data_IF_751862734458
#
_entry.id   IF_751862734458
#
_cell.length_a   1.000
_cell.length_b   1.000
_cell.length_c   1.000
_cell.angle_alpha   90.00
_cell.angle_beta   90.00
_cell.angle_gamma   90.00
#
_symmetry.space_group_name_H-M   'P 1'
#
loop_
_entity.id
_entity.type
_entity.pdbx_description
1 polymer ?
#
# COMPACT_ATOMS: atom_id res chain seq x y z
N UNK A 1 -6.38 -17.90 -25.32
CA UNK A 1 -5.89 -18.90 -25.01
C UNK A 1 -4.15 -19.29 -23.93
N UNK A 2 -4.56 -19.74 -23.02
CA UNK A 2 -2.79 -20.20 -22.61
C UNK A 2 -2.16 -21.31 -22.98
N UNK A 3 -0.96 -21.21 -23.19
CA UNK A 3 -0.13 -22.10 -23.16
C UNK A 3 0.72 -22.81 -22.22
N UNK A 4 0.90 -23.45 -21.37
CA UNK A 4 1.99 -23.73 -20.25
C UNK A 4 3.06 -24.88 -21.20
N UNK A 5 4.39 -24.16 -20.56
CA UNK A 5 5.40 -24.72 -21.60
C UNK A 5 6.50 -24.89 -20.17
N UNK A 6 7.24 -26.43 -20.10
CA UNK A 6 8.50 -26.28 -19.51
C UNK A 6 9.22 -25.20 -19.36
N UNK A 7 9.84 -25.12 -17.65
CA UNK A 7 10.86 -24.31 -17.47
C UNK A 7 11.78 -23.84 -18.79
N UNK A 8 12.80 -24.43 -18.94
CA UNK A 8 13.38 -24.31 -20.33
C UNK A 8 12.97 -24.63 -21.40
N UNK A 9 11.99 -24.32 -21.97
CA UNK A 9 11.10 -24.44 -23.12
C UNK A 9 11.73 -23.41 -23.79
N UNK A 10 12.37 -23.23 -25.29
CA UNK A 10 13.09 -22.04 -25.87
C UNK A 10 11.46 -21.54 -26.60
N UNK A 11 11.86 -20.03 -25.99
CA UNK A 11 10.42 -19.23 -26.49
C UNK A 11 10.87 -18.41 -27.81
N UNK A 12 10.20 -18.35 -28.99
CA UNK A 12 10.23 -17.73 -30.03
C UNK A 12 8.99 -16.81 -30.53
N UNK A 13 9.37 -15.55 -30.42
CA UNK A 13 8.36 -14.31 -30.47
C UNK A 13 7.39 -14.54 -31.07
N UNK A 14 7.28 -15.35 -31.95
CA UNK A 14 6.56 -15.40 -33.59
C UNK A 14 5.22 -16.31 -33.24
N UNK A 15 5.65 -17.28 -31.71
CA UNK A 15 4.61 -18.00 -31.40
C UNK A 15 3.72 -17.72 -30.31
N UNK A 16 3.72 -16.33 -29.57
CA UNK A 16 2.79 -16.03 -29.04
C UNK A 16 2.76 -14.24 -28.83
N UNK A 17 1.50 -14.09 -28.34
CA UNK A 17 1.01 -12.44 -27.91
C UNK A 17 1.68 -12.15 -27.00
N UNK A 18 2.01 -12.63 -26.04
CA UNK A 18 2.90 -12.24 -24.63
C UNK A 18 3.30 -13.22 -23.73
N UNK A 19 4.10 -12.85 -22.94
CA UNK A 19 4.50 -14.21 -22.15
C UNK A 19 4.06 -13.73 -20.37
N UNK A 20 4.34 -14.87 -19.65
CA UNK A 20 4.13 -14.71 -18.01
C UNK A 20 4.86 -15.55 -17.42
N UNK A 21 5.56 -15.20 -16.50
CA UNK A 21 6.80 -16.21 -15.80
C UNK A 21 6.07 -16.24 -14.71
N UNK A 22 5.68 -17.60 -14.46
CA UNK A 22 4.77 -17.37 -13.23
C UNK A 22 5.71 -17.46 -11.91
N UNK A 23 5.23 -17.97 -10.49
CA UNK A 23 5.81 -18.37 -9.53
C UNK A 23 6.95 -19.26 -9.59
N UNK A 24 7.49 -19.76 -8.73
CA UNK A 24 8.20 -21.48 -8.31
C UNK A 24 9.24 -21.33 -7.29
N UNK A 25 9.72 -23.08 -6.70
CA UNK A 25 10.88 -22.50 -5.52
C UNK A 25 11.81 -22.19 -6.15
N UNK A 26 13.04 -22.09 -5.20
CA UNK A 26 14.33 -22.45 -5.15
C UNK A 26 15.52 -21.02 -5.66
N UNK A 27 16.42 -21.12 -5.82
CA UNK A 27 17.61 -20.06 -6.02
C UNK A 27 17.42 -19.86 -7.47
N UNK A 28 16.56 -18.75 -8.16
CA UNK A 28 17.00 -18.08 -8.96
C UNK A 28 17.71 -18.00 -10.21
N UNK A 29 19.24 -18.09 -9.19
CA UNK A 29 20.22 -18.36 -10.46
C UNK A 29 20.66 -19.62 -11.12
N UNK A 30 20.04 -20.42 -10.82
CA UNK A 30 20.29 -22.13 -10.89
C UNK A 30 18.91 -22.22 -12.19
N UNK A 31 18.47 -21.37 -12.49
CA UNK A 31 17.66 -21.17 -13.77
C UNK A 31 18.19 -20.59 -15.45
N UNK A 32 19.49 -20.62 -15.70
CA UNK A 32 20.33 -20.05 -16.79
C UNK A 32 19.33 -20.35 -18.11
N UNK A 33 18.86 -21.34 -18.35
CA UNK A 33 18.42 -21.27 -19.55
C UNK A 33 17.56 -20.67 -19.68
N UNK A 34 16.43 -20.17 -18.63
CA UNK A 34 15.25 -19.56 -18.97
C UNK A 34 15.66 -18.09 -18.82
N UNK A 35 16.61 -17.37 -17.93
CA UNK A 35 17.75 -16.45 -18.06
C UNK A 35 17.76 -16.34 -19.30
N UNK A 36 18.24 -17.16 -20.04
CA UNK A 36 18.63 -17.06 -21.60
C UNK A 36 17.69 -16.75 -22.38
N UNK A 37 16.33 -17.54 -22.09
CA UNK A 37 14.90 -17.35 -23.22
C UNK A 37 14.52 -15.93 -22.53
N UNK A 38 14.71 -15.04 -21.51
CA UNK A 38 13.78 -14.16 -20.99
C UNK A 38 14.51 -12.85 -21.77
N UNK A 39 15.66 -13.04 -21.44
CA UNK A 39 16.92 -12.02 -22.06
C UNK A 39 16.55 -11.91 -23.65
N UNK A 40 16.40 -13.23 -24.25
CA UNK A 40 16.44 -13.06 -25.63
C UNK A 40 14.84 -12.22 -26.10
N UNK A 41 14.10 -12.41 -25.09
CA UNK A 41 12.36 -11.54 -25.81
C UNK A 41 12.69 -10.13 -25.30
N UNK A 42 13.07 -9.86 -24.03
CA UNK A 42 13.22 -8.61 -23.63
C UNK A 42 14.42 -7.70 -24.35
N UNK A 43 15.42 -8.53 -25.08
CA UNK A 43 16.22 -7.50 -26.00
C UNK A 43 15.70 -7.74 -27.37
N UNK A 44 14.85 -8.41 -28.19
CA UNK A 44 13.66 -8.50 -29.11
C UNK A 44 13.43 -6.57 -29.18
N UNK A 45 14.03 -6.07 -30.69
CA UNK A 45 13.27 -4.93 -31.30
C UNK A 45 11.77 -5.25 -30.93
N UNK A 46 11.02 -6.24 -31.06
CA UNK A 46 9.56 -6.29 -30.85
C UNK A 46 9.40 -6.96 -29.79
N UNK A 47 9.71 -6.43 -28.97
CA UNK A 47 9.63 -6.97 -27.07
C UNK A 47 8.44 -7.33 -26.77
N UNK A 48 8.15 -8.79 -26.72
CA UNK A 48 6.54 -9.18 -26.64
C UNK A 48 6.04 -8.71 -25.17
N UNK A 49 4.80 -8.02 -24.70
CA UNK A 49 4.45 -7.82 -23.65
C UNK A 49 5.03 -8.96 -22.52
N UNK A 50 5.59 -8.69 -21.44
CA UNK A 50 6.02 -9.73 -20.57
C UNK A 50 5.65 -9.17 -18.68
N UNK A 51 5.16 -10.03 -18.41
CA UNK A 51 4.72 -10.30 -17.08
C UNK A 51 5.54 -11.34 -16.28
N UNK A 52 6.28 -10.82 -14.76
CA UNK A 52 6.32 -11.72 -13.79
C UNK A 52 5.96 -11.54 -12.44
N UNK A 53 6.17 -13.30 -12.24
CA UNK A 53 5.53 -12.89 -10.57
C UNK A 53 6.66 -14.03 -10.06
N UNK A 54 6.92 -13.45 -8.29
CA UNK A 54 7.62 -13.72 -7.74
C UNK A 54 9.02 -14.79 -7.90
N UNK A 55 9.34 -16.05 -8.61
CA UNK A 55 10.03 -16.34 -9.29
C UNK A 55 10.61 -15.55 -10.41
N UNK A 56 9.26 -15.65 -11.19
CA UNK A 56 9.63 -14.85 -12.73
C UNK A 56 10.01 -13.32 -12.53
N UNK A 57 9.65 -12.34 -10.99
CA UNK A 57 10.44 -11.33 -10.96
C UNK A 57 11.44 -11.52 -11.13
N UNK A 58 12.58 -12.56 -10.15
CA UNK A 58 13.66 -12.60 -9.47
C UNK A 58 14.39 -12.92 -10.96
N UNK A 59 13.86 -13.82 -12.01
CA UNK A 59 14.53 -14.63 -13.16
C UNK A 59 14.59 -13.54 -14.57
N UNK A 60 13.34 -12.15 -14.26
CA UNK A 60 13.58 -11.03 -14.89
C UNK A 60 14.35 -10.38 -14.75
N UNK A 61 14.57 -9.63 -13.40
CA UNK A 61 15.86 -9.19 -13.21
C UNK A 61 16.96 -9.55 -12.92
N UNK A 62 17.35 -11.14 -13.11
CA UNK A 62 19.02 -11.45 -13.72
C UNK A 62 19.05 -11.68 -15.19
N UNK A 63 17.91 -11.84 -15.81
CA UNK A 63 18.03 -11.74 -17.30
C UNK A 63 18.24 -10.23 -17.85
N UNK A 64 17.95 -9.03 -17.06
CA UNK A 64 18.22 -7.65 -17.55
C UNK A 64 19.66 -7.44 -17.00
N UNK A 65 20.27 -7.99 -16.36
CA UNK A 65 21.88 -7.92 -15.64
C UNK A 65 21.49 -7.44 -14.39
N UNK A 66 20.65 -7.54 -13.52
CA UNK A 66 20.52 -6.96 -12.01
C UNK A 66 21.17 -8.45 -11.14
N UNK A 67 21.15 -8.14 -9.70
CA UNK A 67 21.64 -9.08 -8.84
C UNK A 67 20.73 -9.53 -8.02
N UNK A 68 20.35 -10.74 -7.21
CA UNK A 68 19.51 -11.30 -6.42
C UNK A 68 20.41 -12.10 -5.05
N UNK A 69 19.73 -11.61 -4.28
CA UNK A 69 19.85 -12.19 -2.72
C UNK A 69 19.33 -12.70 -2.08
N UNK A 70 19.91 -14.05 -1.42
CA UNK A 70 19.11 -14.83 -0.15
C UNK A 70 18.86 -13.49 0.74
N UNK A 71 17.42 -14.01 1.52
CA UNK A 71 17.01 -12.98 2.44
C UNK A 71 17.82 -13.74 3.79
N UNK A 72 17.85 -13.10 4.59
CA UNK A 72 17.79 -13.58 6.04
C UNK A 72 16.64 -14.57 6.53
N UNK A 73 15.43 -13.20 6.66
CA UNK A 73 14.28 -13.65 6.50
C UNK A 73 13.41 -13.50 5.57
N UNK A 74 13.20 -14.50 4.76
CA UNK A 74 11.74 -14.28 3.58
C UNK A 74 10.38 -14.17 3.59
N UNK A 75 10.17 -12.80 2.88
CA UNK A 75 8.41 -12.66 3.08
C UNK A 75 7.50 -13.60 2.98
N UNK A 76 7.01 -13.99 3.88
CA UNK A 76 5.92 -15.23 3.77
C UNK A 76 5.06 -14.90 4.83
N UNK A 77 3.37 -14.30 4.33
CA UNK A 77 2.24 -14.43 4.53
C UNK A 77 1.47 -13.85 3.85
N UNK A 78 0.16 -13.17 4.48
CA UNK A 78 -0.74 -12.47 3.66
C UNK A 78 -1.31 -10.98 3.58
N UNK A 79 -0.06 -10.70 5.03
CA UNK A 79 -0.30 -9.36 4.98
C UNK A 79 1.23 -8.59 5.21
N UNK A 80 1.44 -8.56 3.59
CA UNK A 80 2.92 -7.81 3.34
C UNK A 80 2.74 -6.70 3.27
N UNK A 81 2.93 -5.49 3.60
CA UNK A 81 2.42 -4.17 2.90
C UNK A 81 3.44 -3.72 1.72
N UNK A 82 3.43 -3.59 0.52
CA UNK A 82 3.61 -2.81 -0.71
C UNK A 82 3.67 -1.51 -1.10
N UNK A 83 4.33 -1.00 -0.58
CA UNK A 83 4.25 0.54 -1.18
C UNK A 83 4.90 0.94 -2.67
N UNK A 84 3.43 1.49 -3.64
CA UNK A 84 3.86 1.84 -4.64
C UNK A 84 4.77 2.98 -5.20
N UNK A 85 5.18 3.01 -5.69
CA UNK A 85 6.68 3.76 -5.81
C UNK A 85 5.93 5.10 -6.12
N UNK A 86 6.78 6.24 -6.17
CA UNK A 86 6.28 7.57 -6.08
C UNK A 86 5.03 8.08 -5.87
N UNK A 87 4.61 7.20 -4.69
CA UNK A 87 3.01 7.53 -4.29
C UNK A 87 3.00 6.97 -2.71
N UNK A 88 1.44 7.32 -2.14
CA UNK A 88 1.54 7.10 -0.77
C UNK A 88 0.84 5.82 -0.68
N UNK A 89 0.40 5.33 -1.74
CA UNK A 89 -0.41 4.01 -1.89
C UNK A 89 0.61 2.94 -1.33
N UNK A 90 -0.27 1.80 -0.36
CA UNK A 90 -0.01 0.72 0.63
C UNK A 90 -0.95 -0.50 0.07
N UNK A 91 -0.40 -0.88 -0.58
CA UNK A 91 -1.25 -2.22 -1.07
C UNK A 91 -0.96 -3.45 -0.10
N UNK A 92 -1.74 -4.50 0.66
CA UNK A 92 -1.44 -5.47 1.38
C UNK A 92 -1.17 -6.39 0.70
N UNK A 93 -0.14 -7.38 0.59
CA UNK A 93 0.10 -8.70 -0.46
C UNK A 93 0.17 -9.80 0.15
N UNK A 94 -0.07 -11.13 -0.87
CA UNK A 94 0.82 -12.17 -0.36
C UNK A 94 1.81 -12.79 -0.77
N UNK A 95 2.94 -13.09 -0.07
CA UNK A 95 4.18 -13.41 -0.50
C UNK A 95 4.55 -14.97 -0.04
N UNK A 96 5.55 -15.41 -0.81
CA UNK A 96 6.75 -16.46 -0.29
C UNK A 96 7.47 -16.64 -1.13
N UNK A 97 8.33 -15.73 -0.54
CA UNK A 97 9.90 -16.00 -1.13
C UNK A 97 10.91 -16.07 -0.15
N UNK A 98 12.36 -16.34 -1.02
CA UNK A 98 13.15 -15.94 0.07
C UNK A 98 14.83 -15.39 -0.65
N UNK A 99 14.33 -14.85 -1.46
CA UNK A 99 15.46 -14.31 -2.48
C UNK A 99 14.37 -13.13 -2.77
N UNK A 100 15.73 -11.80 -2.87
CA UNK A 100 15.32 -10.17 -3.16
C UNK A 100 16.02 -10.14 -4.02
N UNK A 101 15.65 -9.05 -5.04
CA UNK A 101 15.94 -7.98 -6.12
C UNK A 101 16.65 -7.25 -5.52
N UNK A 102 18.44 -6.76 -6.16
CA UNK A 102 19.30 -5.81 -5.19
C UNK A 102 18.78 -4.38 -6.40
N UNK A 103 17.59 -3.47 -6.31
CA UNK A 103 17.54 -2.51 -6.72
C UNK A 103 18.89 -1.38 -7.14
N UNK A 104 19.99 -1.25 -6.54
CA UNK A 104 20.98 -0.48 -7.06
C UNK A 104 21.46 -1.08 -8.09
N UNK A 105 21.60 -2.53 -8.21
CA UNK A 105 21.96 -3.32 -9.57
C UNK A 105 21.02 -2.95 -10.73
N UNK A 106 19.81 -2.15 -10.96
CA UNK A 106 19.28 -2.18 -12.02
C UNK A 106 19.96 -1.56 -13.51
N UNK A 107 19.62 -2.16 -14.17
CA UNK A 107 20.13 -1.48 -15.51
C UNK A 107 19.51 -0.04 -15.94
N UNK A 108 20.02 1.02 -16.50
CA UNK A 108 19.36 2.21 -17.31
C UNK A 108 17.96 1.92 -18.01
N UNK A 109 16.74 2.46 -17.56
CA UNK A 109 15.25 2.19 -18.55
C UNK A 109 14.66 1.06 -17.58
N UNK A 110 15.13 0.98 -16.21
CA UNK A 110 13.90 -0.09 -15.47
C UNK A 110 14.27 1.32 -14.15
N UNK A 111 13.15 0.91 -13.58
CA UNK A 111 12.71 1.52 -11.85
C UNK A 111 12.13 0.15 -11.20
N UNK A 112 12.30 0.50 -10.33
CA UNK A 112 10.95 0.18 -8.52
C UNK A 112 10.15 0.64 -9.05
N UNK A 113 9.10 -0.45 -8.83
CA UNK A 113 7.51 -0.85 -9.08
C UNK A 113 6.90 -0.51 -7.51
N UNK A 114 7.57 -1.63 -6.76
CA UNK A 114 6.72 -1.64 -5.08
C UNK A 114 7.98 -1.68 -4.65
N UNK A 115 8.32 -1.44 -3.49
CA UNK A 115 8.84 -1.98 -2.35
C UNK A 115 8.44 -2.11 -1.06
N UNK A 116 8.94 -3.28 -0.26
CA UNK A 116 8.10 -3.71 1.05
C UNK A 116 8.22 -2.43 1.78
N UNK A 117 6.94 -2.23 2.96
CA UNK A 117 6.91 -1.26 3.94
C UNK A 117 7.85 -1.62 5.41
N UNK A 118 7.94 -2.90 5.10
CA UNK A 118 8.58 -3.32 6.44
C UNK A 118 10.07 -3.35 6.65
N UNK A 119 10.71 -3.92 5.29
CA UNK A 119 12.32 -4.07 5.41
C UNK A 119 12.80 -3.44 4.03
N UNK A 120 12.12 -2.90 3.19
CA UNK A 120 12.77 -1.67 2.28
C UNK A 120 13.17 -2.71 0.84
N UNK A 121 12.86 -4.45 0.75
CA UNK A 121 13.11 -5.16 -0.56
C UNK A 121 11.94 -4.45 -1.26
N UNK A 122 12.59 -4.90 -2.63
CA UNK A 122 12.37 -4.72 -4.28
C UNK A 122 10.92 -5.77 -4.09
N UNK A 123 9.79 -5.34 -4.35
CA UNK A 123 8.74 -6.26 -4.50
C UNK A 123 7.67 -6.04 -5.87
N UNK A 124 8.51 -5.90 -6.97
CA UNK A 124 8.29 -5.49 -8.33
C UNK A 124 9.22 -4.37 -8.86
N UNK A 125 10.22 -4.64 -10.52
CA UNK A 125 10.06 -3.76 -11.27
C UNK A 125 9.35 -3.37 -12.63
N UNK A 126 9.51 -2.37 -13.23
CA UNK A 126 8.89 -2.06 -14.68
C UNK A 126 9.96 -1.30 -15.73
N UNK A 127 9.81 -1.42 -16.65
CA UNK A 127 10.48 -1.11 -17.52
C UNK A 127 9.72 0.48 -18.15
N UNK A 128 10.77 1.72 -18.22
CA UNK A 128 10.28 2.91 -18.49
C UNK A 128 9.34 3.08 -19.84
N UNK A 129 9.84 2.32 -21.07
CA UNK A 129 9.00 2.16 -22.73
C UNK A 129 8.83 0.95 -22.98
N UNK A 130 9.52 -0.30 -22.77
CA UNK A 130 9.27 -1.77 -22.87
C UNK A 130 7.99 -2.20 -22.26
N UNK A 131 7.15 -2.95 -22.56
CA UNK A 131 6.11 -3.35 -22.16
C UNK A 131 5.87 -4.73 -21.02
N UNK A 132 6.81 -4.26 -20.17
CA UNK A 132 7.63 -5.60 -19.37
C UNK A 132 7.70 -4.99 -17.94
N UNK A 133 6.92 -5.87 -17.17
CA UNK A 133 6.80 -5.65 -15.67
C UNK A 133 7.00 -6.67 -14.91
N UNK A 134 7.28 -6.84 -13.63
CA UNK A 134 7.21 -8.01 -12.62
C UNK A 134 6.54 -7.18 -11.13
N UNK A 135 6.29 -8.40 -10.70
CA UNK A 135 5.89 -8.17 -8.88
C UNK A 135 5.91 -9.56 -8.32
N UNK A 136 7.17 -9.32 -7.30
CA UNK A 136 7.32 -10.47 -6.23
C UNK A 136 6.72 -11.18 -5.41
N UNK A 137 5.54 -10.42 -5.09
CA UNK A 137 4.03 -10.88 -4.47
C UNK A 137 3.30 -11.58 -5.63
N UNK A 138 2.76 -12.44 -5.09
CA UNK A 138 0.87 -12.70 -5.77
C UNK A 138 -0.30 -12.50 -5.88
N UNK A 139 -0.16 -11.20 -7.07
CA UNK A 139 -1.65 -11.14 -7.01
C UNK A 139 -2.82 -12.07 -7.38
N UNK A 140 -2.49 -13.03 -8.07
CA UNK A 140 -3.39 -14.65 -8.06
C UNK A 140 -3.88 -14.68 -6.87
N UNK A 141 -3.85 -14.07 -5.95
CA UNK A 141 -4.30 -14.72 -4.58
C UNK A 141 -4.96 -15.98 -4.64
N UNK A 142 -4.22 -16.79 -3.98
CA UNK A 142 -5.75 -18.17 -3.72
C UNK A 142 -4.82 -18.48 -2.41
N UNK A 143 -6.00 -17.15 -1.50
CA UNK A 143 -5.75 -17.23 0.04
C UNK A 143 -4.31 -15.45 0.10
N UNK A 144 -5.13 -14.97 0.90
CA UNK A 144 -4.95 -13.13 1.15
C UNK A 144 -5.63 -12.66 0.35
N UNK A 145 -5.17 -11.39 0.59
CA UNK A 145 -5.79 -10.37 -0.23
C UNK A 145 -6.06 -9.94 -1.27
N UNK A 146 -7.12 -9.32 -2.07
CA UNK A 146 -7.42 -9.05 -3.51
C UNK A 146 -7.10 -8.24 -4.18
N UNK A 147 -5.82 -7.09 -3.84
CA UNK A 147 -5.98 -5.01 -3.89
C UNK A 147 -5.16 -5.67 -5.01
N UNK A 148 -5.08 -6.73 -5.73
CA UNK A 148 -3.96 -6.23 -7.11
C UNK A 148 -3.77 -7.10 -8.28
N UNK A 149 -5.13 -8.06 -8.37
CA UNK A 149 -5.98 -8.79 -9.42
C UNK A 149 -5.58 -8.19 -10.64
N UNK A 150 -5.76 -6.79 -10.61
CA UNK A 150 -6.12 -5.57 -11.50
C UNK A 150 -4.37 -5.65 -12.57
N UNK A 151 -3.41 -6.40 -12.06
CA UNK A 151 -2.29 -6.18 -12.56
C UNK A 151 -2.72 -7.07 -13.70
N UNK A 152 -3.35 -8.44 -13.76
CA UNK A 152 -3.58 -9.35 -14.77
C UNK A 152 -4.41 -8.61 -15.66
N UNK A 153 -5.15 -7.93 -15.87
CA UNK A 153 -6.24 -6.42 -16.77
C UNK A 153 -4.83 -6.09 -17.32
N UNK A 154 -4.20 -5.22 -16.58
CA UNK A 154 -3.03 -4.45 -16.87
C UNK A 154 -1.81 -5.26 -17.92
N UNK A 155 -1.73 -6.87 -17.89
CA UNK A 155 -0.95 -7.35 -18.69
C UNK A 155 -1.90 -7.81 -20.30
N UNK A 156 -3.08 -7.89 -19.54
CA UNK A 156 -4.09 -8.23 -20.91
C UNK A 156 -4.52 -7.11 -22.03
N UNK A 157 -4.28 -5.72 -21.43
CA UNK A 157 -4.97 -4.52 -21.72
C UNK A 157 -3.52 -4.41 -22.72
N UNK A 158 -2.07 -4.70 -22.06
CA UNK A 158 -0.76 -4.30 -22.89
C UNK A 158 -0.81 -5.39 -24.06
N UNK A 159 -1.11 -6.71 -24.24
CA UNK A 159 -0.68 -7.90 -24.85
C UNK A 159 -2.18 -7.30 -25.82
N UNK A 160 -3.23 -6.93 -25.79
CA UNK A 160 -4.56 -6.77 -26.50
C UNK A 160 -3.62 -5.38 -27.62
N UNK A 161 -3.45 -4.22 -27.14
CA UNK A 161 -2.61 -3.11 -27.37
C UNK A 161 -1.34 -3.31 -28.13
N UNK A 162 -0.59 -3.95 -27.76
CA UNK A 162 0.95 -4.41 -28.19
C UNK A 162 0.03 -5.09 -30.36
N UNK A 163 -1.02 -6.16 -29.87
CA UNK A 163 -1.37 -6.83 -31.26
C UNK A 163 -2.46 -5.92 -32.09
N UNK A 164 -2.53 -4.87 -31.68
CA UNK A 164 -2.94 -3.49 -32.55
C UNK A 164 -2.17 -2.60 -33.07
N UNK A 165 -0.78 -3.16 -32.77
CA UNK A 165 0.58 -1.85 -33.10
C UNK A 165 0.11 -0.29 -32.24
N UNK A 166 -0.13 -0.44 -30.76
CA UNK A 166 -0.87 0.51 -30.34
C UNK A 166 -0.03 0.35 -29.23
N UNK A 167 0.92 1.38 -29.50
CA UNK A 167 2.06 1.74 -27.55
C UNK A 167 2.03 2.91 -27.27
N UNK A 168 1.07 3.94 -27.42
CA UNK A 168 0.54 5.08 -26.97
C UNK A 168 1.09 5.06 -25.57
N UNK A 169 0.48 4.45 -24.79
CA UNK A 169 0.66 4.16 -23.41
C UNK A 169 1.72 2.98 -23.04
N UNK A 170 2.65 3.20 -22.37
CA UNK A 170 3.57 2.28 -21.38
C UNK A 170 2.83 1.90 -20.44
N UNK A 171 3.72 0.21 -20.19
CA UNK A 171 2.96 -0.48 -19.11
C UNK A 171 2.99 0.09 -17.68
N UNK A 172 3.67 1.16 -17.51
CA UNK A 172 4.22 2.01 -15.83
C UNK A 172 2.86 2.60 -15.74
N UNK A 173 2.85 3.55 -17.44
CA UNK A 173 0.97 4.56 -17.36
C UNK A 173 -0.16 3.60 -16.99
N UNK A 174 -0.07 2.70 -17.34
CA UNK A 174 -1.44 1.42 -17.33
C UNK A 174 -1.62 1.55 -16.19
N UNK A 175 -0.49 1.00 -15.14
CA UNK A 175 -0.71 0.65 -14.12
C UNK A 175 -1.10 1.87 -13.37
N UNK A 176 -0.05 2.60 -13.62
CA UNK A 176 -0.98 4.11 -12.53
C UNK A 176 -2.13 3.92 -12.43
N UNK A 177 -2.54 4.68 -13.64
CA UNK A 177 -3.88 4.36 -14.40
C UNK A 177 -5.06 3.82 -13.35
N UNK A 178 -4.89 2.63 -13.25
CA UNK A 178 -5.32 1.60 -12.18
C UNK A 178 -5.19 1.69 -11.14
N UNK A 179 -4.15 2.01 -10.79
CA UNK A 179 -4.07 2.41 -9.08
C UNK A 179 -4.48 3.79 -8.54
N UNK A 180 -4.63 4.60 -9.62
CA UNK A 180 -5.26 5.90 -9.27
C UNK A 180 -6.84 5.38 -9.18
N UNK A 181 -7.60 5.83 -7.85
CA UNK A 181 -9.03 6.04 -7.58
C UNK A 181 -9.06 7.21 -7.49
N UNK A 182 -10.33 7.69 -8.16
CA UNK A 182 -11.01 9.04 -7.85
C UNK A 182 -11.51 9.41 -6.14
N UNK A 183 -10.68 10.11 -5.84
CA UNK A 183 -10.69 10.67 -4.72
C UNK A 183 -10.02 10.72 -3.89
N UNK A 184 -9.11 9.39 -4.11
CA UNK A 184 -8.14 8.94 -3.09
C UNK A 184 -6.83 9.33 -3.99
N UNK A 185 -5.89 10.53 -2.87
CA UNK A 185 -4.62 11.24 -3.71
C UNK A 185 -3.67 9.62 -3.37
N UNK A 186 -3.05 10.19 -4.92
CA UNK A 186 -1.53 9.62 -4.59
C UNK A 186 -0.19 10.28 -3.82
N UNK A 187 -0.35 11.44 -3.77
CA UNK A 187 0.78 12.12 -2.99
C UNK A 187 0.42 12.64 -1.53
N UNK A 188 1.02 12.76 -0.61
CA UNK A 188 0.67 13.56 0.90
C UNK A 188 -0.10 14.66 0.45
N UNK A 189 -1.58 15.22 1.05
CA UNK A 189 -1.76 16.32 1.27
C UNK A 189 -0.92 17.35 1.82
N UNK A 190 -0.09 18.54 1.16
CA UNK A 190 0.15 19.01 1.98
C UNK A 190 -0.80 20.12 3.14
N UNK A 191 -1.70 19.71 4.17
CA UNK A 191 -2.38 20.49 5.37
C UNK A 191 -1.71 20.59 6.47
N UNK A 192 -1.38 21.66 6.73
CA UNK A 192 -1.02 22.10 8.02
C UNK A 192 -1.59 21.60 9.50
N UNK A 193 -0.91 20.66 10.06
CA UNK A 193 -1.44 20.29 11.61
C UNK A 193 -2.28 21.02 12.14
N UNK A 194 -3.52 20.80 12.94
CA UNK A 194 -4.06 21.90 13.96
C UNK A 194 -3.37 21.78 14.98
N UNK A 195 -3.40 23.20 15.53
CA UNK A 195 -2.60 23.47 16.43
C UNK A 195 -3.25 23.42 18.01
N UNK A 196 -4.77 23.64 18.03
CA UNK A 196 -5.57 23.08 18.82
C UNK A 196 -6.54 21.95 18.39
N UNK A 197 -7.26 20.86 19.34
CA UNK A 197 -8.34 19.84 18.77
C UNK A 197 -9.05 19.87 20.14
N UNK A 198 -10.40 20.17 20.03
CA UNK A 198 -11.16 20.04 20.61
C UNK A 198 -11.51 18.21 20.53
N UNK A 199 -12.09 17.41 21.75
CA UNK A 199 -12.15 16.09 21.91
C UNK A 199 -13.81 16.05 22.48
N UNK A 200 -14.24 15.24 22.31
CA UNK A 200 -15.55 15.13 23.07
C UNK A 200 -15.48 13.76 23.34
N UNK A 201 -15.67 13.71 24.94
CA UNK A 201 -15.84 12.25 25.20
C UNK A 201 -16.72 11.57 25.51
N UNK A 202 -17.24 10.81 26.19
CA UNK A 202 -18.10 9.67 26.23
C UNK A 202 -19.45 10.06 26.73
N UNK A 203 -19.56 10.96 27.28
CA UNK A 203 -20.64 11.94 28.04
C UNK A 203 -20.89 10.88 29.22
N UNK A 204 -22.24 10.73 29.77
CA UNK A 204 -22.79 10.44 30.87
C UNK A 204 -22.66 8.57 30.50
N UNK A 205 -22.78 8.21 32.04
CA UNK A 205 -22.82 6.49 31.82
C UNK A 205 -24.01 5.81 31.36
N UNK A 206 -24.34 5.97 29.91
CA UNK A 206 -25.03 5.20 29.81
C UNK A 206 -24.84 3.48 29.12
N UNK A 207 -25.46 2.66 29.81
CA UNK A 207 -25.39 1.40 29.23
C UNK A 207 -25.05 0.87 28.00
N UNK A 208 -23.46 0.45 28.25
CA UNK A 208 -23.31 -0.36 27.08
C UNK A 208 -22.44 1.22 25.76
N UNK A 209 -21.94 2.42 26.61
CA UNK A 209 -21.20 3.22 26.07
C UNK A 209 -19.62 3.59 26.70
N UNK A 210 -20.04 3.28 28.25
CA UNK A 210 -18.88 3.90 29.47
C UNK A 210 -17.33 3.79 28.34
N UNK A 211 -17.08 2.41 28.62
CA UNK A 211 -15.29 2.20 28.79
C UNK A 211 -14.73 2.17 27.08
N UNK A 212 -15.39 1.67 26.21
CA UNK A 212 -14.99 2.02 25.18
C UNK A 212 -14.22 3.15 24.54
N UNK A 213 -14.83 4.12 24.65
CA UNK A 213 -14.80 5.39 24.29
C UNK A 213 -14.01 6.18 25.09
N UNK A 214 -14.32 6.33 26.51
CA UNK A 214 -13.27 6.49 27.37
C UNK A 214 -11.72 6.10 26.85
N UNK A 215 -11.30 4.95 26.96
CA UNK A 215 -10.30 4.32 25.94
C UNK A 215 -9.83 4.70 24.97
N UNK A 216 -11.05 4.63 23.46
CA UNK A 216 -10.61 5.27 22.62
C UNK A 216 -10.26 6.97 21.93
N UNK A 217 -11.29 7.37 23.27
CA UNK A 217 -10.96 9.02 23.30
C UNK A 217 -9.68 9.42 24.28
N UNK A 218 -8.66 8.26 24.82
CA UNK A 218 -7.76 8.35 25.38
C UNK A 218 -6.20 7.96 24.22
N UNK A 219 -6.97 6.79 23.63
CA UNK A 219 -5.61 6.62 22.60
C UNK A 219 -5.92 8.11 21.51
N UNK A 220 -6.84 8.59 21.14
CA UNK A 220 -6.92 9.81 20.49
C UNK A 220 -5.85 11.26 20.76
N UNK A 221 -5.80 11.08 21.99
CA UNK A 221 -5.15 12.41 23.24
C UNK A 221 -3.94 12.08 23.00
N UNK A 222 -3.38 10.70 22.87
CA UNK A 222 -2.40 10.56 23.30
C UNK A 222 -1.60 10.86 22.06
N UNK A 223 -2.12 10.31 20.69
CA UNK A 223 -1.71 10.83 19.32
C UNK A 223 -1.61 11.82 18.91
N UNK A 224 -2.38 12.65 19.61
CA UNK A 224 -2.72 14.30 19.37
C UNK A 224 -1.25 14.66 19.75
N UNK A 225 -0.76 14.29 20.93
CA UNK A 225 0.17 14.84 22.17
C UNK A 225 1.79 14.32 21.29
N UNK A 226 1.45 13.41 20.56
CA UNK A 226 2.98 12.87 19.94
C UNK A 226 3.08 13.77 18.84
N UNK A 227 2.04 14.12 17.70
CA UNK A 227 1.72 15.39 17.04
C UNK A 227 2.66 17.24 17.47
N UNK A 228 2.56 16.88 19.31
CA UNK A 228 2.73 18.11 19.43
C UNK A 228 1.03 19.10 19.30
N UNK A 229 0.27 18.53 19.27
CA UNK A 229 -1.09 19.51 19.86
C UNK A 229 -1.67 19.85 20.88
N UNK A 230 -2.04 20.95 20.94
CA UNK A 230 -2.99 21.16 22.50
C UNK A 230 -4.13 20.13 21.71
N UNK A 231 -4.10 19.60 23.27
CA UNK A 231 -5.85 18.89 23.42
C UNK A 231 -6.47 19.34 24.88
N UNK A 232 -7.99 19.56 24.19
CA UNK A 232 -9.11 20.09 25.09
C UNK A 232 -10.23 18.58 25.33
N UNK A 233 -10.22 18.39 26.24
CA UNK A 233 -11.13 16.99 26.52
C UNK A 233 -12.70 18.08 27.39
N UNK A 234 -13.59 17.45 26.58
CA UNK A 234 -14.84 18.10 27.72
C UNK A 234 -15.78 16.26 27.85
N UNK A 235 -15.44 15.38 29.31
CA UNK A 235 -16.33 14.33 29.66
C UNK A 235 -17.07 15.10 31.17
N UNK A 236 -18.21 14.79 31.24
CA UNK A 236 -18.49 14.79 32.84
C UNK A 236 -18.35 13.65 33.50
N UNK A 237 -17.84 12.91 32.73
CA UNK A 237 -17.34 11.58 33.50
C UNK A 237 -16.14 11.99 34.77
N UNK A 238 -15.89 12.05 35.94
CA UNK A 238 -14.62 12.22 36.89
C UNK A 238 -14.47 10.86 36.75
N UNK A 239 -14.86 9.93 36.91
CA UNK A 239 -14.47 8.90 37.00
C UNK A 239 -13.79 7.41 36.04
N UNK A 240 -12.90 8.70 35.42
CA UNK A 240 -11.96 7.72 34.11
C UNK A 240 -10.54 8.19 33.91
N UNK A 241 -10.58 7.26 33.67
CA UNK A 241 -9.00 7.18 33.32
C UNK A 241 -8.93 8.54 32.11
N UNK A 242 -9.61 8.93 31.10
CA UNK A 242 -9.74 10.08 30.13
C UNK A 242 -9.37 11.30 30.60
N UNK A 243 -10.13 11.51 31.87
CA UNK A 243 -10.22 12.53 32.54
C UNK A 243 -9.17 12.89 33.33
N UNK A 244 -7.79 11.83 33.62
CA UNK A 244 -6.90 11.92 34.77
C UNK A 244 -5.89 13.14 34.63
N UNK A 245 -5.30 13.59 35.27
CA UNK A 245 -4.41 14.84 35.28
C UNK A 245 -2.99 14.82 34.40
N UNK A 246 -2.58 15.43 33.43
CA UNK A 246 -1.54 15.40 32.60
C UNK A 246 -2.39 14.35 31.42
N UNK A 247 -3.62 13.93 31.12
CA UNK A 247 -3.28 13.04 30.13
C UNK A 247 -3.64 14.34 29.22
N UNK A 248 -5.01 14.55 29.31
CA UNK A 248 -4.87 16.09 28.03
C UNK A 248 -4.79 16.96 28.69
N UNK A 249 -4.00 18.53 27.98
CA UNK A 249 -3.90 19.50 28.49
C UNK A 249 -4.49 20.60 29.10
N UNK A 250 -6.31 20.68 28.80
CA UNK A 250 -6.97 20.45 29.50
C UNK A 250 -8.46 20.11 29.49
N UNK A 251 -9.23 19.78 30.24
CA UNK A 251 -10.22 19.17 30.79
C UNK A 251 -11.36 20.01 31.58
N UNK A 252 -12.54 20.22 30.56
CA UNK A 252 -13.46 20.67 31.02
C UNK A 252 -14.90 19.34 31.10
N UNK A 253 -15.11 19.25 32.67
CA UNK A 253 -15.95 18.24 33.39
C UNK A 253 -17.60 19.09 32.77
N UNK A 254 -18.11 18.91 31.89
CA UNK A 254 -19.49 19.44 31.14
C UNK A 254 -20.10 18.75 30.28
N UNK A 255 -21.61 18.73 30.77
CA UNK A 255 -22.53 17.85 29.96
C UNK A 255 -22.10 18.19 28.43
N UNK A 256 -22.29 17.02 27.05
CA UNK A 256 -21.46 17.41 26.16
C UNK A 256 -23.34 17.37 25.33
N UNK A 257 -23.23 18.67 25.68
CA UNK A 257 -24.72 19.46 24.91
C UNK A 257 -23.94 20.35 24.21
N UNK A 258 -24.47 20.70 22.99
CA UNK A 258 -24.22 21.69 21.61
C UNK A 258 -24.17 23.38 22.52
N UNK A 259 -25.06 23.66 23.32
CA UNK A 259 -24.81 25.15 24.13
C UNK A 259 -23.29 25.01 25.04
N UNK A 260 -23.03 23.78 25.88
CA UNK A 260 -21.76 23.75 26.61
C UNK A 260 -20.66 23.91 25.47
N UNK A 261 -21.00 23.26 25.06
CA UNK A 261 -19.95 23.02 23.85
C UNK A 261 -19.06 24.03 23.23
N UNK A 262 -20.31 24.72 22.50
CA UNK A 262 -20.42 25.89 22.10
C UNK A 262 -19.25 26.99 22.23
N UNK A 263 -19.81 26.85 24.17
CA UNK A 263 -19.19 27.70 25.05
C UNK A 263 -17.48 27.32 25.23
N UNK A 264 -17.09 26.43 25.18
CA UNK A 264 -15.76 25.78 24.88
C UNK A 264 -15.42 25.83 23.76
N UNK A 265 -16.00 26.00 23.00
CA UNK A 265 -15.24 26.27 21.71
C UNK A 265 -15.14 28.09 21.41
N UNK A 266 -15.97 28.69 21.79
CA UNK A 266 -15.63 30.14 21.84
C UNK A 266 -14.68 30.46 22.88
N UNK A 267 -14.63 29.41 24.22
CA UNK A 267 -13.47 29.96 24.77
C UNK A 267 -12.35 29.64 24.11
N UNK A 268 -11.95 28.27 24.05
CA UNK A 268 -10.58 27.63 23.22
C UNK A 268 -10.13 27.92 21.87
N UNK A 269 -10.77 28.48 21.12
CA UNK A 269 -10.87 28.35 19.80
C UNK A 269 -10.14 27.33 19.10
N UNK A 270 -10.78 26.22 19.01
CA UNK A 270 -9.89 24.97 18.94
C UNK A 270 -9.80 24.98 17.55
N UNK A 271 -9.09 24.65 16.59
CA UNK A 271 -8.56 24.09 14.87
C UNK A 271 -9.12 23.26 14.23
N UNK A 272 -9.33 22.40 14.95
CA UNK A 272 -10.39 20.87 14.83
C UNK A 272 -11.46 20.28 16.14
N UNK A 273 -12.04 19.80 15.77
CA UNK A 273 -13.01 18.69 16.45
C UNK A 273 -12.71 17.24 16.36
N UNK A 274 -12.64 16.73 17.12
CA UNK A 274 -12.97 15.44 17.35
C UNK A 274 -14.63 14.62 18.10
N UNK A 275 -15.31 14.17 17.16
CA UNK A 275 -16.81 13.56 17.38
C UNK A 275 -16.76 12.06 17.45
N UNK A 276 -15.57 11.64 17.40
CA UNK A 276 -16.14 10.15 17.03
C UNK A 276 -15.51 9.00 17.57
N UNK A 277 -14.42 9.57 18.68
CA UNK A 277 -14.33 9.07 20.24
C UNK A 277 -14.97 9.19 21.59
N UNK A 278 -16.05 9.78 21.29
CA UNK A 278 -16.83 9.73 22.30
C UNK A 278 -18.64 9.30 22.08
N UNK A 279 -18.51 8.20 21.39
CA UNK A 279 -19.87 7.56 21.06
C UNK A 279 -20.79 8.71 20.70
N UNK A 280 -22.04 7.86 20.71
CA UNK A 280 -23.48 8.53 19.94
C UNK A 280 -23.93 9.73 20.61
N UNK A 281 -23.44 9.74 21.54
CA UNK A 281 -23.88 11.53 22.38
C UNK A 281 -22.42 12.28 21.78
N UNK A 282 -21.32 12.15 21.47
CA UNK A 282 -20.69 13.13 21.20
C UNK A 282 -21.02 13.25 19.78
N UNK A 283 -21.34 12.15 18.79
CA UNK A 283 -21.51 12.35 17.53
C UNK A 283 -23.03 12.95 17.48
N UNK A 284 -24.02 12.87 18.21
CA UNK A 284 -25.30 13.50 18.06
C UNK A 284 -25.25 15.02 18.33
N UNK A 285 -24.06 15.40 19.17
CA UNK A 285 -23.65 16.63 19.60
C UNK A 285 -22.91 17.50 18.38
N UNK A 286 -21.84 16.97 17.50
CA UNK A 286 -21.30 17.25 16.60
C UNK A 286 -22.20 17.70 15.11
N UNK A 287 -22.75 16.72 14.97
CA UNK A 287 -24.09 16.63 13.61
C UNK A 287 -25.03 17.46 13.67
#
# INVERSE_FOLDING_TARGET
SVTVVPWDYPLKSAEFDGVFVSNGPGDPMMCDKTIKNIKSIVSDPNCKPLFGICLGHQLLSLAIGAKTFKMKYGNRGHNQPCMYENSIRCFITSQNHGFAVDTNTLPQGWSPLFTNANDQTNEGIVHLTLPVFSVQFHPENQAGPQDLELLFDVFLDQVRAHKKGNTSLTVKDRIHKHLTTEGIPMQALNTSLPKKVLILGSGGLSIGQAGEFDYSGSQAIKALKEENIHTVLINPNIATVQTSRGLADKVYFLPITPDYVTQVIKCERPDGILLTFGGQTALNCGV
#
